data_IF_238447708395
#
_entry.id   IF_238447708395
#
_cell.length_a   1.000
_cell.length_b   1.000
_cell.length_c   1.000
_cell.angle_alpha   90.00
_cell.angle_beta   90.00
_cell.angle_gamma   90.00
#
_symmetry.space_group_name_H-M   'P 1'
#
loop_
_entity.id
_entity.type
_entity.pdbx_description
1 polymer ?
#
# COMPACT_ATOMS: atom_id res chain seq x y z
N UNK A 1 29.80 86.53 45.58
CA UNK A 1 31.00 86.81 45.61
C UNK A 1 32.03 85.93 44.74
N UNK A 2 31.80 85.70 43.69
CA UNK A 2 33.22 86.31 42.71
C UNK A 2 34.41 85.76 43.21
N UNK A 3 35.29 85.47 41.48
CA UNK A 3 36.51 84.91 41.57
C UNK A 3 37.16 83.79 42.49
N UNK A 4 37.93 82.41 41.79
CA UNK A 4 38.32 83.11 40.36
C UNK A 4 39.40 81.55 40.33
N UNK A 5 39.66 81.79 39.15
CA UNK A 5 40.71 80.85 38.65
C UNK A 5 41.93 80.71 39.36
N UNK A 6 42.81 79.68 39.50
CA UNK A 6 43.95 79.69 39.07
C UNK A 6 44.76 78.35 38.51
N UNK A 7 45.22 79.08 37.28
CA UNK A 7 45.94 77.89 36.11
C UNK A 7 47.36 77.50 37.25
N UNK A 8 47.57 76.66 37.00
CA UNK A 8 48.68 76.18 37.37
C UNK A 8 49.13 75.11 36.25
N UNK A 9 50.22 75.48 35.05
CA UNK A 9 51.36 74.12 34.44
C UNK A 9 52.41 73.49 34.96
N UNK A 10 52.39 72.45 35.31
CA UNK A 10 53.07 71.68 35.13
C UNK A 10 53.36 70.55 34.48
N UNK A 11 54.10 70.41 33.41
CA UNK A 11 54.76 68.91 32.79
C UNK A 11 56.40 68.99 33.36
N UNK A 12 56.80 67.57 33.77
CA UNK A 12 57.39 66.87 32.62
C UNK A 12 57.01 65.15 33.63
N UNK A 13 57.17 64.32 31.75
CA UNK A 13 57.59 63.00 31.73
C UNK A 13 57.54 62.40 32.99
N UNK A 14 57.45 61.03 32.80
CA UNK A 14 57.76 59.93 33.08
C UNK A 14 56.49 58.25 32.82
N UNK A 15 57.17 57.44 32.35
CA UNK A 15 56.89 56.30 32.10
C UNK A 15 55.47 55.58 32.30
N UNK A 16 54.29 55.22 32.40
CA UNK A 16 53.23 54.19 32.72
C UNK A 16 52.38 53.82 31.77
N UNK A 17 52.35 52.34 30.86
CA UNK A 17 51.16 51.99 30.64
C UNK A 17 50.18 52.79 29.87
N UNK A 18 50.26 52.75 28.55
CA UNK A 18 48.73 53.02 28.03
C UNK A 18 48.14 51.80 27.88
N UNK A 19 47.02 51.35 28.67
CA UNK A 19 45.91 50.52 28.46
C UNK A 19 44.61 51.10 27.28
N UNK A 20 45.61 51.12 26.16
CA UNK A 20 43.87 51.58 25.23
C UNK A 20 43.18 50.24 24.92
N UNK A 21 42.14 50.62 25.61
CA UNK A 21 40.53 50.23 25.58
C UNK A 21 40.19 50.69 23.90
N UNK A 22 40.70 50.03 22.83
CA UNK A 22 39.90 50.19 21.91
C UNK A 22 38.55 49.47 22.06
N UNK A 23 37.77 50.33 22.16
CA UNK A 23 35.88 49.59 21.80
C UNK A 23 36.50 49.43 21.20
N UNK A 24 36.16 48.36 20.25
CA UNK A 24 35.10 48.05 19.20
C UNK A 24 33.87 48.23 18.90
N UNK A 25 33.32 49.21 18.60
CA UNK A 25 32.13 49.59 18.39
C UNK A 25 31.94 48.32 17.24
N UNK A 26 31.41 47.38 17.41
CA UNK A 26 30.79 46.62 15.91
C UNK A 26 29.97 47.44 15.85
N UNK A 27 29.98 47.73 14.74
CA UNK A 27 28.81 48.31 13.91
C UNK A 27 28.29 47.62 12.99
N UNK A 28 26.98 46.79 13.65
CA UNK A 28 26.24 46.15 13.24
C UNK A 28 25.63 47.09 12.18
N UNK A 29 26.01 46.54 10.47
CA UNK A 29 25.63 47.07 9.15
C UNK A 29 24.10 47.37 9.21
N UNK A 30 23.65 48.29 9.76
CA UNK A 30 21.87 48.10 9.68
C UNK A 30 21.52 48.15 8.15
N UNK A 31 21.69 46.83 7.52
CA UNK A 31 21.18 46.84 6.24
C UNK A 31 19.97 46.97 5.71
N UNK A 32 20.00 48.29 4.95
CA UNK A 32 19.00 49.11 4.43
C UNK A 32 17.81 47.66 4.23
N UNK A 33 16.40 47.62 4.24
CA UNK A 33 15.37 47.03 3.72
C UNK A 33 14.86 48.19 3.26
N UNK A 34 14.25 47.82 2.24
CA UNK A 34 13.55 48.71 1.11
C UNK A 34 12.06 48.22 0.37
N UNK A 35 11.15 48.26 0.39
CA UNK A 35 10.24 47.58 -0.23
C UNK A 35 10.38 47.13 -1.70
N UNK A 36 9.86 46.63 -2.57
CA UNK A 36 10.37 46.27 -3.91
C UNK A 36 9.99 47.17 -4.71
N UNK A 37 8.73 47.97 -4.75
CA UNK A 37 8.21 48.91 -5.58
C UNK A 37 8.68 50.21 -5.67
N UNK A 38 10.31 50.17 -4.35
CA UNK A 38 11.29 51.46 -4.20
C UNK A 38 12.88 50.82 -5.22
N UNK A 39 12.53 49.75 -5.40
CA UNK A 39 13.89 49.49 -5.91
C UNK A 39 14.73 50.02 -7.04
N UNK A 40 13.54 51.06 -7.94
CA UNK A 40 13.82 51.67 -8.95
C UNK A 40 14.91 52.63 -7.91
N UNK A 41 14.79 53.42 -7.21
CA UNK A 41 15.48 54.39 -6.54
C UNK A 41 16.77 54.07 -6.07
N UNK A 42 17.05 52.98 -5.94
CA UNK A 42 18.02 52.35 -5.12
C UNK A 42 19.30 51.57 -6.69
N UNK A 43 19.10 52.05 -7.78
CA UNK A 43 19.76 51.43 -8.82
C UNK A 43 20.72 51.46 -8.49
N UNK A 44 22.14 50.52 -8.37
CA UNK A 44 23.36 50.60 -8.20
C UNK A 44 24.03 50.33 -6.53
N UNK A 45 22.94 50.22 -5.73
CA UNK A 45 23.31 50.26 -4.47
C UNK A 45 23.16 48.84 -4.02
N UNK A 46 23.77 47.86 -3.24
CA UNK A 46 23.79 47.44 -1.94
C UNK A 46 22.52 47.22 -1.24
N UNK A 47 21.23 46.57 -1.46
CA UNK A 47 20.28 46.56 -0.29
C UNK A 47 19.61 45.34 -0.47
N UNK A 48 18.67 45.52 0.70
CA UNK A 48 17.82 44.03 1.44
C UNK A 48 16.39 44.78 0.19
N UNK A 49 15.70 44.13 -0.49
CA UNK A 49 13.99 43.97 -0.98
C UNK A 49 13.30 43.28 -0.22
N UNK A 50 12.59 43.82 -0.04
CA UNK A 50 11.40 42.86 0.79
C UNK A 50 10.07 43.02 -0.08
N UNK A 51 9.64 41.72 0.23
CA UNK A 51 8.09 41.55 -0.95
C UNK A 51 7.65 40.32 -0.86
N UNK A 52 6.90 40.32 -1.32
CA UNK A 52 5.87 38.68 -1.91
C UNK A 52 6.16 38.18 -3.15
N UNK A 53 6.37 37.16 -3.70
CA UNK A 53 6.73 36.64 -4.87
C UNK A 53 5.61 36.26 -4.97
N UNK A 54 5.13 36.65 -6.28
CA UNK A 54 3.28 35.86 -6.71
C UNK A 54 4.02 35.09 -7.70
N UNK A 55 5.26 34.57 -8.17
CA UNK A 55 5.83 33.42 -8.54
C UNK A 55 6.81 33.36 -9.11
N UNK A 56 7.11 32.26 -9.97
CA UNK A 56 8.34 31.97 -10.82
C UNK A 56 8.41 31.53 -11.95
N UNK A 57 8.91 31.77 -13.00
CA UNK A 57 8.98 31.98 -14.35
C UNK A 57 10.83 31.39 -14.69
N UNK A 58 10.79 29.70 -15.47
CA UNK A 58 11.92 29.48 -15.52
C UNK A 58 11.66 29.05 -16.82
N UNK A 59 13.11 29.49 -17.25
CA UNK A 59 13.67 29.20 -18.74
C UNK A 59 14.99 28.43 -18.90
N UNK A 60 15.76 28.07 -20.04
CA UNK A 60 16.91 27.01 -19.97
C UNK A 60 18.35 28.28 -19.26
N UNK A 61 17.92 29.56 -19.30
CA UNK A 61 19.30 30.55 -19.03
C UNK A 61 18.98 30.75 -17.43
N UNK A 62 17.50 31.34 -17.31
CA UNK A 62 17.23 31.64 -16.07
C UNK A 62 16.09 31.41 -15.29
N UNK A 63 15.83 31.71 -13.88
CA UNK A 63 13.96 31.75 -13.44
C UNK A 63 14.13 33.26 -13.13
N UNK A 64 12.92 33.75 -12.78
CA UNK A 64 12.70 35.11 -12.73
C UNK A 64 11.45 35.08 -11.56
N UNK A 65 11.81 35.42 -10.36
CA UNK A 65 10.62 35.26 -9.47
C UNK A 65 9.91 36.88 -9.11
N UNK A 66 9.07 36.47 -9.35
CA UNK A 66 7.84 37.81 -9.64
C UNK A 66 7.48 38.53 -8.43
N UNK A 67 7.88 39.67 -8.35
CA UNK A 67 7.30 40.86 -7.18
C UNK A 67 5.57 41.55 -8.09
N UNK A 68 5.76 41.62 -9.14
CA UNK A 68 4.64 42.08 -9.31
C UNK A 68 4.08 41.36 -10.88
N UNK A 69 2.41 41.03 -11.33
CA UNK A 69 1.63 40.75 -12.21
C UNK A 69 2.56 40.27 -13.49
N UNK A 70 2.73 41.41 -14.03
CA UNK A 70 3.41 41.61 -15.09
C UNK A 70 5.35 41.73 -15.48
N UNK A 71 5.83 41.11 -14.38
CA UNK A 71 7.27 41.07 -14.35
C UNK A 71 7.99 42.22 -15.02
N UNK A 72 7.06 43.57 -15.06
CA UNK A 72 7.66 44.93 -15.67
C UNK A 72 8.40 45.90 -14.65
N UNK A 73 8.29 45.28 -13.27
CA UNK A 73 8.85 46.30 -12.19
C UNK A 73 10.43 45.68 -11.46
N UNK A 74 10.25 45.21 -10.37
CA UNK A 74 10.97 44.77 -9.73
C UNK A 74 11.27 42.97 -10.05
N UNK A 75 12.25 42.47 -10.33
CA UNK A 75 12.58 40.68 -10.55
C UNK A 75 13.82 40.31 -10.09
N UNK A 76 13.80 39.35 -9.23
CA UNK A 76 14.75 38.69 -8.82
C UNK A 76 15.18 37.72 -9.85
N UNK A 77 16.16 37.66 -9.78
CA UNK A 77 17.22 36.58 -11.45
C UNK A 77 17.79 35.52 -10.69
N UNK A 78 17.58 34.13 -10.54
CA UNK A 78 18.18 33.27 -10.86
C UNK A 78 19.10 32.60 -12.39
N UNK A 79 20.37 33.02 -12.27
CA UNK A 79 20.73 32.69 -13.54
C UNK A 79 21.05 30.66 -13.70
N UNK A 80 21.63 30.25 -14.69
CA UNK A 80 22.07 28.97 -14.83
C UNK A 80 22.97 28.29 -14.30
N UNK A 81 24.27 29.64 -14.53
CA UNK A 81 25.30 29.54 -13.37
C UNK A 81 25.24 28.97 -11.49
N UNK A 82 24.10 29.71 -10.97
CA UNK A 82 23.60 29.57 -9.70
C UNK A 82 22.73 28.34 -9.79
N UNK A 83 22.18 27.57 -10.53
CA UNK A 83 21.16 26.74 -10.91
C UNK A 83 21.18 25.25 -9.84
N UNK A 84 22.91 25.13 -10.12
CA UNK A 84 23.26 23.97 -8.98
C UNK A 84 22.74 24.44 -7.65
N UNK A 85 23.20 25.89 -6.77
CA UNK A 85 22.92 26.12 -5.38
C UNK A 85 21.03 26.30 -5.66
N UNK A 86 21.11 27.21 -6.79
CA UNK A 86 19.12 27.21 -6.76
C UNK A 86 18.50 26.62 -7.57
N UNK A 87 18.26 24.89 -7.56
CA UNK A 87 17.54 24.53 -8.85
C UNK A 87 16.41 24.59 -9.36
N UNK A 88 16.16 25.39 -10.33
CA UNK A 88 15.01 25.74 -10.83
C UNK A 88 13.44 25.16 -10.52
N UNK A 89 13.68 23.66 -10.30
CA UNK A 89 12.06 22.69 -9.79
C UNK A 89 11.75 22.65 -8.60
N UNK A 90 12.53 23.51 -7.64
CA UNK A 90 12.48 23.85 -6.07
C UNK A 90 11.95 25.44 -5.76
N UNK A 91 12.47 26.03 -6.89
CA UNK A 91 12.07 27.48 -6.72
C UNK A 91 10.89 28.16 -6.67
N UNK A 92 10.07 27.37 -7.37
CA UNK A 92 8.16 27.61 -7.21
C UNK A 92 7.95 27.22 -6.05
N UNK A 93 8.08 26.09 -4.93
CA UNK A 93 7.58 25.70 -4.19
C UNK A 93 8.34 25.97 -2.91
N UNK A 94 9.33 26.82 -2.86
CA UNK A 94 10.01 27.37 -1.77
C UNK A 94 9.78 28.83 -1.97
N UNK A 95 9.01 29.77 -2.75
CA UNK A 95 9.59 31.07 -3.00
C UNK A 95 7.86 31.67 -3.52
N UNK A 96 7.02 30.68 -4.43
CA UNK A 96 5.65 31.28 -4.32
C UNK A 96 5.03 31.51 -3.81
N UNK A 97 4.01 32.74 -3.63
CA UNK A 97 3.27 33.01 -2.59
C UNK A 97 4.14 33.40 -0.99
N UNK A 98 5.46 33.71 -0.87
CA UNK A 98 5.19 33.75 0.49
C UNK A 98 6.18 35.44 0.34
N UNK A 99 6.52 35.49 1.33
CA UNK A 99 7.09 37.01 1.55
C UNK A 99 8.73 36.71 2.13
N UNK A 100 9.25 37.27 1.23
CA UNK A 100 11.02 37.04 1.35
C UNK A 100 11.80 38.21 1.17
N UNK A 101 12.51 38.51 1.72
CA UNK A 101 13.93 39.72 1.86
C UNK A 101 15.20 39.09 1.06
N UNK A 102 15.17 39.90 -0.16
CA UNK A 102 16.12 39.68 -1.13
C UNK A 102 17.55 40.50 -1.03
N UNK A 103 18.87 39.81 -0.59
CA UNK A 103 20.22 40.87 -0.50
C UNK A 103 20.53 40.63 -1.74
N UNK A 104 21.27 42.18 -2.51
CA UNK A 104 22.09 41.94 -3.45
C UNK A 104 22.10 43.77 -4.33
N UNK A 105 23.19 43.70 -5.01
CA UNK A 105 22.89 44.55 -5.60
C UNK A 105 22.08 45.14 -6.50
N UNK A 106 21.23 45.89 -6.74
CA UNK A 106 20.17 46.29 -7.59
C UNK A 106 20.83 46.73 -8.73
N UNK A 107 20.53 46.34 -10.32
CA UNK A 107 21.25 46.56 -11.25
C UNK A 107 19.88 46.82 -12.00
N UNK A 108 19.73 47.63 -13.08
CA UNK A 108 19.39 47.92 -14.16
C UNK A 108 19.76 47.34 -15.59
N UNK A 109 18.23 46.36 -15.90
CA UNK A 109 18.76 45.50 -16.94
C UNK A 109 17.20 45.84 -18.15
N UNK A 110 17.72 46.74 -19.01
CA UNK A 110 16.87 47.09 -19.50
C UNK A 110 15.28 47.46 -19.32
N UNK A 111 16.33 48.56 -18.64
CA UNK A 111 15.03 49.78 -17.99
C UNK A 111 14.30 49.27 -16.84
N UNK A 112 14.96 48.05 -16.18
CA UNK A 112 13.91 47.37 -15.29
C UNK A 112 14.65 47.13 -14.05
N UNK A 113 14.70 47.27 -12.66
CA UNK A 113 15.33 46.76 -11.81
C UNK A 113 15.41 45.40 -11.59
N UNK A 114 16.80 45.06 -11.63
CA UNK A 114 17.01 43.50 -11.01
C UNK A 114 18.00 42.83 -10.15
N UNK A 115 18.03 42.11 -9.31
CA UNK A 115 18.81 41.41 -8.49
C UNK A 115 19.25 40.30 -8.78
N UNK A 116 19.70 39.92 -9.14
CA UNK A 116 20.67 38.70 -9.33
C UNK A 116 20.92 37.98 -8.06
N UNK A 117 20.30 36.73 -7.68
CA UNK A 117 20.66 35.46 -6.64
C UNK A 117 21.28 35.07 -7.12
N UNK A 118 22.61 34.64 -6.33
CA UNK A 118 23.57 33.48 -6.61
C UNK A 118 23.79 32.43 -5.65
N UNK A 119 23.39 33.25 -4.42
CA UNK A 119 23.08 31.21 -3.34
C UNK A 119 21.22 32.05 -2.76
N UNK A 120 21.30 30.72 -2.02
CA UNK A 120 20.55 30.32 -0.78
C UNK A 120 19.81 31.77 0.00
N UNK A 121 21.77 31.83 0.09
CA UNK A 121 21.45 33.08 1.56
C UNK A 121 20.94 34.49 0.72
N UNK A 122 21.37 34.86 -0.32
CA UNK A 122 20.71 36.02 -1.08
C UNK A 122 18.91 35.92 -0.63
N UNK A 123 18.47 35.24 -0.50
CA UNK A 123 16.58 34.86 -0.20
C UNK A 123 16.48 34.49 1.25
N UNK A 124 15.84 35.18 1.87
CA UNK A 124 15.46 34.63 3.15
C UNK A 124 14.06 35.04 3.08
N UNK A 125 12.92 33.96 3.54
CA UNK A 125 11.72 34.16 4.13
C UNK A 125 11.81 35.31 5.57
N UNK A 126 10.87 35.93 5.48
CA UNK A 126 10.34 36.97 6.54
C UNK A 126 10.30 35.89 7.52
N UNK A 127 10.37 36.41 9.10
CA UNK A 127 10.31 35.88 9.90
C UNK A 127 8.70 35.64 10.35
N UNK A 128 7.74 36.29 9.93
CA UNK A 128 6.43 36.16 10.20
C UNK A 128 6.43 34.84 9.07
N UNK A 129 6.64 34.55 8.06
CA UNK A 129 6.78 33.52 6.49
C UNK A 129 7.10 32.68 7.38
N UNK A 130 8.12 32.23 8.02
CA UNK A 130 8.78 31.44 8.82
C UNK A 130 8.17 30.45 9.76
N UNK A 131 7.22 31.81 10.40
CA UNK A 131 6.41 31.07 11.53
C UNK A 131 5.34 30.17 10.91
N UNK A 132 4.57 31.39 9.83
CA UNK A 132 3.83 30.37 8.99
C UNK A 132 3.82 29.23 8.53
N UNK A 133 4.92 28.25 7.68
CA UNK A 133 5.69 27.96 7.40
C UNK A 133 5.60 26.34 8.34
N UNK A 134 6.42 27.19 9.67
CA UNK A 134 6.33 25.96 10.43
C UNK A 134 4.85 25.39 11.17
N UNK A 135 4.25 25.87 11.64
CA UNK A 135 3.08 26.09 12.04
C UNK A 135 2.41 25.17 10.66
N UNK A 136 2.54 25.50 9.61
CA UNK A 136 1.66 24.46 8.43
C UNK A 136 2.43 23.34 8.52
N UNK A 137 3.44 22.96 8.95
CA UNK A 137 4.11 21.59 8.64
C UNK A 137 3.44 20.86 10.12
N UNK A 138 3.59 21.87 11.08
CA UNK A 138 3.46 21.33 12.56
C UNK A 138 2.08 20.53 12.49
N UNK A 139 1.21 21.53 11.89
CA UNK A 139 -0.32 21.15 11.58
C UNK A 139 -0.40 19.20 10.88
N UNK A 140 0.81 19.80 9.54
CA UNK A 140 0.04 18.13 8.94
C UNK A 140 0.56 17.31 9.33
N UNK A 141 1.94 17.57 10.31
CA UNK A 141 2.39 16.18 11.13
C UNK A 141 1.64 15.57 12.01
N UNK A 142 0.89 16.54 13.15
CA UNK A 142 -0.24 16.48 14.25
C UNK A 142 -1.55 15.86 13.32
N UNK A 143 -2.31 16.27 11.89
CA UNK A 143 -3.26 15.43 11.31
C UNK A 143 -2.50 14.10 10.53
N UNK A 144 -1.55 14.35 10.59
CA UNK A 144 -0.87 12.56 9.72
C UNK A 144 -0.53 11.72 11.25
N UNK A 145 -0.31 12.60 12.37
CA UNK A 145 -0.05 11.05 13.58
C UNK A 145 -1.72 11.02 13.67
N UNK A 146 -2.58 11.80 13.77
CA UNK A 146 -3.93 11.69 14.28
C UNK A 146 -4.41 10.27 13.27
N UNK A 147 -4.09 10.52 12.21
CA UNK A 147 -4.69 9.63 11.10
C UNK A 147 -4.42 8.31 11.51
N UNK A 148 -3.20 8.29 11.58
CA UNK A 148 -1.97 7.05 12.15
C UNK A 148 -2.95 6.23 13.42
N UNK A 149 -3.23 7.17 14.38
CA UNK A 149 -3.78 6.51 15.38
C UNK A 149 -5.05 6.50 15.72
N UNK A 150 -6.12 6.67 14.39
CA UNK A 150 -7.22 6.90 14.08
C UNK A 150 -7.14 5.19 13.48
N UNK A 151 -6.08 4.96 12.51
CA UNK A 151 -6.00 3.49 11.68
C UNK A 151 -5.29 2.25 12.49
N UNK A 152 -4.74 2.74 13.56
CA UNK A 152 -4.39 1.57 14.86
C UNK A 152 -5.85 1.47 15.68
N UNK A 153 -6.58 1.84 16.06
CA UNK A 153 -7.46 1.70 16.39
C UNK A 153 -8.28 1.19 15.81
N UNK A 154 -9.03 1.52 14.40
CA UNK A 154 -9.42 0.16 13.52
C UNK A 154 -8.74 -1.03 13.48
N UNK A 155 -7.35 -1.08 13.52
CA UNK A 155 -6.66 -2.50 13.30
C UNK A 155 -7.26 -3.30 14.89
N UNK A 156 -7.15 -2.37 16.38
CA UNK A 156 -7.65 -2.93 17.70
C UNK A 156 -9.09 -3.46 17.32
N UNK A 157 -10.50 -2.79 16.61
CA UNK A 157 -11.44 -3.32 16.62
C UNK A 157 -11.72 -4.20 15.81
N UNK A 158 -10.71 -5.05 14.95
CA UNK A 158 -10.46 -5.93 14.27
C UNK A 158 -10.05 -6.70 14.74
N UNK A 159 -8.82 -6.87 15.19
CA UNK A 159 -8.69 -7.96 16.23
C UNK A 159 -9.17 -8.75 17.32
N UNK A 160 -9.95 -7.56 18.32
CA UNK A 160 -11.17 -7.72 18.65
C UNK A 160 -12.22 -9.08 18.29
N UNK A 161 -13.00 -8.22 17.16
CA UNK A 161 -13.72 -9.23 16.19
C UNK A 161 -13.08 -10.49 15.88
N UNK A 162 -11.72 -10.46 15.21
CA UNK A 162 -11.06 -11.82 15.32
C UNK A 162 -11.14 -12.73 16.54
N UNK A 163 -10.89 -11.91 18.14
CA UNK A 163 -11.26 -12.66 19.24
C UNK A 163 -11.83 -13.40 19.33
N UNK A 164 -13.48 -12.17 19.11
CA UNK A 164 -14.92 -13.17 19.34
C UNK A 164 -15.05 -14.24 17.93
N UNK A 165 -14.64 -14.62 17.01
CA UNK A 165 -14.61 -15.39 16.11
C UNK A 165 -14.00 -16.58 16.17
N UNK A 166 -12.58 -16.13 16.92
CA UNK A 166 -12.58 -17.57 17.47
C UNK A 166 -12.90 -18.52 18.47
N UNK A 167 -13.64 -17.52 19.28
CA UNK A 167 -14.39 -18.23 20.37
C UNK A 167 -15.78 -18.80 19.97
N UNK A 168 -16.13 -18.11 19.25
CA UNK A 168 -17.27 -18.73 18.28
C UNK A 168 -16.91 -20.27 17.40
N UNK A 169 -15.80 -20.11 17.55
CA UNK A 169 -15.10 -21.04 16.39
C UNK A 169 -15.38 -22.41 17.67
N UNK A 170 -14.37 -22.46 18.78
CA UNK A 170 -13.94 -23.08 19.53
C UNK A 170 -15.56 -24.02 20.32
N UNK A 171 -16.64 -22.97 20.41
CA UNK A 171 -17.86 -23.15 20.82
C UNK A 171 -18.72 -24.50 19.91
N UNK A 172 -18.42 -23.97 18.16
CA UNK A 172 -18.71 -24.75 17.49
C UNK A 172 -18.21 -26.22 17.37
N UNK A 173 -17.00 -26.28 17.92
CA UNK A 173 -16.09 -27.19 18.06
C UNK A 173 -16.27 -28.30 19.00
N UNK A 174 -16.94 -27.54 20.14
CA UNK A 174 -17.09 -28.77 21.08
C UNK A 174 -18.72 -28.68 20.69
N UNK A 175 -19.45 -28.09 20.06
CA UNK A 175 -20.93 -28.76 19.66
C UNK A 175 -20.84 -30.02 19.22
N UNK A 176 -20.31 -29.43 18.28
CA UNK A 176 -19.30 -30.54 16.71
C UNK A 176 -19.39 -32.23 17.71
N UNK A 177 -18.71 -32.02 18.23
CA UNK A 177 -17.63 -33.65 19.56
C UNK A 177 -19.13 -33.29 20.46
N UNK A 178 -19.89 -32.66 20.94
CA UNK A 178 -21.24 -33.38 21.53
C UNK A 178 -21.60 -34.16 20.61
N UNK A 179 -22.40 -33.63 19.34
CA UNK A 179 -23.07 -34.74 18.43
C UNK A 179 -22.77 -35.06 18.40
N UNK A 180 -21.18 -35.75 17.99
CA UNK A 180 -20.29 -36.85 17.59
C UNK A 180 -21.18 -37.99 18.76
N UNK A 181 -20.23 -37.49 20.16
CA UNK A 181 -20.63 -38.36 21.35
C UNK A 181 -22.61 -39.49 21.42
N UNK A 182 -23.15 -38.32 20.88
CA UNK A 182 -24.92 -38.69 20.81
C UNK A 182 -24.85 -39.53 19.70
N UNK A 183 -24.77 -39.27 18.91
CA UNK A 183 -24.43 -40.22 17.38
C UNK A 183 -24.02 -41.61 17.91
N UNK A 184 -22.90 -41.44 18.45
CA UNK A 184 -22.37 -42.77 18.98
C UNK A 184 -22.96 -43.62 19.98
N UNK A 185 -23.22 -43.01 20.51
CA UNK A 185 -24.46 -43.46 21.82
C UNK A 185 -25.45 -43.94 21.60
N UNK A 186 -26.42 -43.27 20.77
CA UNK A 186 -27.26 -43.73 19.67
C UNK A 186 -27.05 -44.89 19.39
N UNK A 187 -26.11 -44.73 18.27
CA UNK A 187 -26.10 -46.31 17.18
C UNK A 187 -25.91 -47.98 18.41
N UNK A 188 -25.30 -47.00 19.49
CA UNK A 188 -24.76 -48.17 20.33
C UNK A 188 -26.20 -48.56 21.30
N UNK A 189 -27.02 -47.88 21.19
CA UNK A 189 -28.16 -48.35 22.08
C UNK A 189 -29.00 -48.84 20.59
N UNK A 190 -29.30 -48.19 19.82
CA UNK A 190 -29.74 -49.03 18.46
C UNK A 190 -29.75 -50.64 18.43
N UNK A 191 -27.91 -50.77 18.76
CA UNK A 191 -27.17 -52.02 18.49
C UNK A 191 -27.67 -52.87 19.64
N UNK A 192 -27.61 -52.75 20.86
CA UNK A 192 -28.25 -53.21 22.43
C UNK A 192 -29.45 -53.52 22.22
N UNK A 193 -30.73 -52.67 21.45
CA UNK A 193 -31.77 -52.91 21.67
C UNK A 193 -32.21 -54.31 20.22
N UNK A 194 -31.63 -54.50 19.08
CA UNK A 194 -31.58 -55.26 18.10
C UNK A 194 -31.46 -56.66 19.00
N UNK A 195 -32.41 -57.28 19.40
CA UNK A 195 -32.46 -58.59 19.45
C UNK A 195 -31.93 -59.42 18.48
N UNK A 196 -30.88 -60.43 19.19
CA UNK A 196 -30.14 -61.42 18.13
C UNK A 196 -30.76 -62.13 17.42
N UNK A 197 -30.19 -62.10 16.21
CA UNK A 197 -30.99 -62.48 14.99
C UNK A 197 -31.43 -63.89 15.25
N UNK A 198 -32.84 -64.19 15.22
CA UNK A 198 -33.36 -65.26 15.47
C UNK A 198 -32.13 -66.53 14.75
N UNK A 199 -32.23 -68.03 15.59
CA UNK A 199 -30.77 -68.68 15.28
C UNK A 199 -31.41 -69.05 14.30
N UNK A 200 -29.93 -69.16 12.79
CA UNK A 200 -30.89 -69.42 11.64
C UNK A 200 -31.56 -70.95 11.90
N UNK A 201 -33.08 -71.30 11.08
CA UNK A 201 -33.50 -72.26 11.23
C UNK A 201 -33.01 -73.05 10.46
N UNK A 202 -32.66 -74.63 11.88
CA UNK A 202 -31.85 -75.15 11.13
C UNK A 202 -32.39 -76.28 10.02
N UNK A 203 -32.61 -76.15 9.00
CA UNK A 203 -32.84 -76.25 7.76
C UNK A 203 -31.29 -77.41 7.16
N UNK A 204 -31.68 -78.87 7.32
CA UNK A 204 -30.54 -79.34 6.78
C UNK A 204 -29.37 -79.03 5.80
N UNK A 205 -28.23 -79.56 6.18
CA UNK A 205 -26.44 -78.67 5.10
C UNK A 205 -27.39 -77.99 4.09
N UNK A 206 -26.36 -77.06 3.50
CA UNK A 206 -26.81 -76.01 2.55
C UNK A 206 -26.90 -76.72 1.59
N UNK A 207 -27.53 -76.98 0.75
CA UNK A 207 -27.65 -77.58 -0.82
C UNK A 207 -26.91 -76.62 -1.60
N UNK A 208 -25.74 -76.51 -2.36
CA UNK A 208 -25.59 -75.75 -3.10
C UNK A 208 -26.25 -75.19 -4.23
N UNK A 209 -26.19 -73.87 -4.35
CA UNK A 209 -27.44 -73.28 -4.79
C UNK A 209 -27.07 -72.90 -6.50
N UNK A 210 -28.10 -73.59 -7.08
CA UNK A 210 -27.84 -74.02 -8.47
C UNK A 210 -27.74 -72.71 -9.06
N UNK A 211 -26.51 -72.49 -10.35
CA UNK A 211 -25.67 -71.47 -10.32
C UNK A 211 -26.54 -70.69 -11.46
N UNK A 212 -27.65 -70.60 -11.24
CA UNK A 212 -28.47 -69.52 -12.36
C UNK A 212 -29.52 -68.84 -11.54
N UNK A 213 -29.33 -69.05 -10.26
CA UNK A 213 -30.03 -68.41 -9.17
C UNK A 213 -29.16 -66.52 -8.73
N UNK A 214 -28.25 -67.00 -8.91
CA UNK A 214 -27.24 -65.34 -8.67
C UNK A 214 -27.59 -64.80 -10.39
N UNK A 215 -28.14 -64.39 -10.04
CA UNK A 215 -29.06 -62.97 -11.24
C UNK A 215 -28.30 -61.46 -10.84
N UNK A 216 -27.21 -61.50 -11.39
CA UNK A 216 -26.41 -59.84 -11.37
C UNK A 216 -27.05 -59.40 -13.02
N UNK A 217 -27.80 -58.16 -12.35
CA UNK A 217 -28.13 -57.67 -13.40
C UNK A 217 -27.57 -57.21 -14.29
N UNK A 218 -27.39 -57.57 -15.57
CA UNK A 218 -26.68 -56.82 -16.54
C UNK A 218 -27.51 -55.86 -17.19
N UNK A 219 -26.80 -54.74 -17.40
CA UNK A 219 -27.67 -53.22 -18.23
C UNK A 219 -27.07 -53.35 -19.48
N UNK A 220 -27.52 -52.88 -20.95
CA UNK A 220 -26.98 -52.11 -22.17
C UNK A 220 -26.17 -50.99 -21.49
N UNK A 221 -24.90 -51.06 -22.20
CA UNK A 221 -23.85 -50.07 -21.80
C UNK A 221 -22.60 -51.10 -20.97
N UNK A 222 -22.54 -51.71 -20.76
CA UNK A 222 -21.78 -52.15 -19.54
C UNK A 222 -20.49 -52.57 -20.62
N UNK A 223 -19.21 -52.63 -19.89
CA UNK A 223 -18.11 -53.13 -20.61
C UNK A 223 -17.91 -54.83 -20.64
N UNK A 224 -17.77 -55.55 -21.91
CA UNK A 224 -16.94 -56.68 -21.59
C UNK A 224 -16.66 -56.95 -19.65
N UNK A 225 -15.74 -56.82 -19.60
CA UNK A 225 -14.53 -56.96 -18.67
C UNK A 225 -16.09 -56.97 -17.34
N UNK A 226 -16.56 -56.10 -16.90
CA UNK A 226 -17.40 -55.57 -16.22
C UNK A 226 -18.65 -56.61 -16.55
N UNK A 227 -19.44 -57.38 -17.42
CA UNK A 227 -20.10 -58.13 -17.81
C UNK A 227 -19.61 -59.76 -16.94
N UNK A 228 -18.10 -59.96 -17.83
CA UNK A 228 -17.14 -61.38 -17.54
C UNK A 228 -17.24 -61.21 -16.09
N UNK A 229 -16.93 -59.88 -15.09
CA UNK A 229 -16.87 -59.80 -13.16
C UNK A 229 -18.10 -60.42 -12.70
N UNK A 230 -19.03 -59.76 -13.52
CA UNK A 230 -20.67 -60.20 -12.57
C UNK A 230 -21.41 -61.64 -12.99
N UNK A 231 -21.46 -61.71 -14.24
CA UNK A 231 -21.75 -63.72 -14.81
C UNK A 231 -20.58 -64.12 -14.48
N UNK A 232 -19.38 -64.12 -15.19
CA UNK A 232 -18.33 -65.36 -15.01
C UNK A 232 -17.93 -65.52 -16.52
N UNK A 233 -17.18 -66.98 -16.74
CA UNK A 233 -16.92 -66.44 -18.67
C UNK A 233 -17.87 -67.10 -19.23
N UNK A 234 -17.85 -66.37 -20.99
CA UNK A 234 -19.30 -67.41 -21.59
C UNK A 234 -18.90 -69.00 -22.03
N UNK A 235 -20.05 -69.88 -22.10
CA UNK A 235 -19.53 -70.94 -22.83
C UNK A 235 -19.23 -71.05 -24.04
N UNK A 236 -19.84 -69.62 -24.83
CA UNK A 236 -19.05 -69.93 -26.21
C UNK A 236 -19.64 -68.55 -26.63
N UNK A 237 -18.45 -68.41 -27.66
CA UNK A 237 -18.52 -66.88 -28.13
C UNK A 237 -17.94 -66.87 -29.71
N UNK A 238 -19.20 -66.27 -29.94
CA UNK A 238 -19.53 -65.59 -31.92
C UNK A 238 -19.03 -64.40 -32.01
N UNK A 239 -18.24 -64.47 -32.93
CA UNK A 239 -18.26 -63.22 -33.24
C UNK A 239 -18.48 -63.03 -35.01
N UNK A 240 -19.40 -62.01 -35.20
CA UNK A 240 -19.93 -61.63 -36.35
C UNK A 240 -18.99 -60.52 -36.59
N UNK A 241 -18.68 -60.07 -38.16
CA UNK A 241 -18.53 -59.60 -39.21
C UNK A 241 -17.95 -57.67 -38.29
N UNK A 242 -17.62 -57.21 -38.67
CA UNK A 242 -17.27 -55.45 -37.88
C UNK A 242 -17.25 -55.23 -36.75
N UNK A 243 -16.42 -56.39 -36.26
CA UNK A 243 -16.49 -56.22 -34.34
C UNK A 243 -17.49 -56.37 -33.65
N UNK A 244 -18.70 -56.90 -33.23
CA UNK A 244 -19.28 -57.27 -32.77
C UNK A 244 -19.16 -59.01 -32.69
N UNK A 245 -19.36 -59.18 -31.57
CA UNK A 245 -19.13 -60.11 -30.66
C UNK A 245 -20.61 -60.68 -30.13
N UNK A 246 -20.68 -62.16 -30.23
CA UNK A 246 -21.99 -62.52 -29.04
C UNK A 246 -21.80 -63.31 -28.03
N UNK A 247 -21.94 -63.26 -26.79
CA UNK A 247 -21.03 -63.85 -25.78
C UNK A 247 -22.58 -64.50 -25.56
N UNK A 248 -22.25 -66.44 -25.32
CA UNK A 248 -23.66 -67.28 -24.90
C UNK A 248 -23.34 -68.02 -23.62
N UNK A 249 -24.66 -68.14 -22.95
CA UNK A 249 -24.32 -68.33 -21.67
C UNK A 249 -25.76 -69.50 -21.56
N UNK A 250 -25.41 -70.51 -21.01
CA UNK A 250 -26.37 -72.00 -20.52
C UNK A 250 -27.75 -71.40 -20.43
N UNK A 251 -28.88 -71.98 -21.01
CA UNK A 251 -29.98 -72.05 -20.70
C UNK A 251 -30.62 -70.46 -21.78
N UNK A 252 -30.15 -70.74 -22.59
CA UNK A 252 -30.82 -69.89 -23.72
C UNK A 252 -30.47 -68.51 -23.41
N UNK A 253 -29.42 -67.74 -22.78
CA UNK A 253 -28.94 -66.70 -22.66
C UNK A 253 -27.67 -66.08 -23.62
N UNK A 254 -28.41 -64.78 -23.65
CA UNK A 254 -27.30 -64.38 -24.47
C UNK A 254 -26.87 -63.29 -24.66
N UNK A 255 -25.40 -62.24 -25.24
CA UNK A 255 -25.35 -61.06 -24.50
C UNK A 255 -24.18 -60.21 -25.91
N UNK A 256 -24.83 -59.56 -26.48
CA UNK A 256 -24.56 -59.09 -27.68
C UNK A 256 -23.57 -57.39 -27.31
N UNK A 257 -22.25 -57.58 -27.96
CA UNK A 257 -21.77 -56.63 -27.56
C UNK A 257 -21.43 -55.43 -29.49
N UNK A 258 -20.89 -54.24 -29.17
CA UNK A 258 -21.01 -53.63 -30.41
C UNK A 258 -19.48 -54.00 -30.45
N UNK A 259 -18.69 -53.13 -31.63
CA UNK A 259 -17.53 -52.97 -32.00
C UNK A 259 -16.66 -52.32 -30.79
N UNK A 260 -17.13 -51.70 -29.45
CA UNK A 260 -16.63 -50.83 -28.86
C UNK A 260 -16.64 -51.83 -27.33
N UNK A 261 -17.13 -52.60 -27.11
CA UNK A 261 -17.16 -54.22 -26.75
C UNK A 261 -18.18 -53.50 -25.76
N UNK A 262 -19.19 -52.72 -26.34
CA UNK A 262 -20.36 -52.46 -24.66
C UNK A 262 -21.37 -53.52 -25.45
N UNK A 263 -22.51 -53.89 -24.11
CA UNK A 263 -23.55 -54.41 -24.04
C UNK A 263 -24.85 -53.94 -24.78
N UNK A 264 -25.14 -54.22 -25.87
CA UNK A 264 -26.22 -53.90 -26.88
C UNK A 264 -27.51 -54.76 -26.96
N UNK A 265 -27.49 -55.76 -26.81
CA UNK A 265 -28.96 -56.75 -26.82
C UNK A 265 -28.39 -57.72 -25.46
N UNK A 266 -29.39 -57.98 -24.91
CA UNK A 266 -29.36 -59.09 -23.71
C UNK A 266 -30.90 -59.83 -24.37
N UNK A 267 -30.67 -61.21 -23.79
CA UNK A 267 -31.73 -62.35 -23.80
C UNK A 267 -31.62 -63.18 -22.68
N UNK A 268 -32.68 -63.55 -22.07
CA UNK A 268 -32.62 -64.27 -21.28
C UNK A 268 -32.29 -63.46 -20.14
N UNK A 269 -31.97 -62.11 -19.69
CA UNK A 269 -31.70 -61.46 -18.36
C UNK A 269 -32.80 -60.82 -18.13
N UNK A 270 -33.20 -60.63 -16.84
CA UNK A 270 -34.24 -59.96 -16.05
C UNK A 270 -33.84 -58.44 -16.51
N UNK A 271 -34.61 -57.51 -16.89
CA UNK A 271 -34.96 -56.16 -16.96
C UNK A 271 -34.06 -55.31 -15.96
N UNK A 272 -34.05 -54.38 -15.98
CA UNK A 272 -33.19 -53.72 -15.09
C UNK A 272 -33.98 -52.98 -14.40
#
# INVERSE_FOLDING_TARGET
>A
MRFGRVKRRARPYWLGCALSIIATITVGSAETVIPWDEAEKHVGEEVVVEGRILGVRCSQLSCLLAFDPTLSRFTAVVQAESFKDLPPEKLEQLYSGKQVRIRGKVVENERKPEIVLHSPSDVTLTAGERRRDRQEKETRRAQAEAETLERLATVLDRLADVTERMAAAEDRMEAVLAQLEQRETALALAQASQAPPPPPASYGEPQPRPAYEALRTVKRGMSRTDVQRLIGDPTFVESSGGGWTTWYYGYGRSISFDARGRATALVGFPPP
#
